data_IF_616393279147
#
_entry.id   IF_616393279147
#
_cell.length_a   1.000
_cell.length_b   1.000
_cell.length_c   1.000
_cell.angle_alpha   90.00
_cell.angle_beta   90.00
_cell.angle_gamma   90.00
#
_symmetry.space_group_name_H-M   'P 1'
#
loop_
_entity.id
_entity.type
_entity.pdbx_description
1 polymer ?
#
# COMPACT_ATOMS: atom_id res chain seq x y z
N UNK A 1 49.74 -4.12 -43.50
CA UNK A 1 48.51 -5.42 -44.09
C UNK A 1 47.87 -6.49 -43.24
N UNK A 2 46.37 -6.15 -43.24
CA UNK A 2 46.28 -7.08 -41.92
C UNK A 2 45.92 -8.35 -42.56
N UNK A 3 46.11 -9.71 -42.11
CA UNK A 3 45.40 -11.18 -42.71
C UNK A 3 43.83 -11.37 -42.30
N UNK A 4 43.34 -11.07 -43.38
CA UNK A 4 41.96 -11.21 -43.21
C UNK A 4 41.81 -12.96 -43.22
N UNK A 5 41.76 -13.76 -42.27
CA UNK A 5 41.74 -15.68 -42.70
C UNK A 5 40.07 -15.33 -42.83
N UNK A 6 39.45 -15.95 -44.06
CA UNK A 6 38.16 -16.12 -43.88
C UNK A 6 38.22 -18.08 -43.09
N UNK A 7 36.86 -17.65 -42.09
CA UNK A 7 36.89 -19.03 -41.55
C UNK A 7 36.14 -20.20 -42.41
N UNK A 8 36.74 -21.48 -41.93
CA UNK A 8 36.68 -22.36 -42.68
C UNK A 8 34.69 -22.72 -42.79
N UNK A 9 34.34 -23.68 -43.49
CA UNK A 9 32.87 -23.98 -43.72
C UNK A 9 32.71 -24.89 -42.45
N UNK A 10 33.15 -25.87 -41.61
CA UNK A 10 32.73 -25.87 -40.14
C UNK A 10 32.94 -25.26 -39.24
N UNK A 11 33.29 -23.96 -39.20
CA UNK A 11 33.15 -22.97 -38.37
C UNK A 11 31.80 -22.03 -38.70
N UNK A 12 31.99 -21.52 -39.73
CA UNK A 12 30.77 -21.23 -40.07
C UNK A 12 29.59 -22.11 -39.63
N UNK A 13 29.01 -23.53 -39.79
CA UNK A 13 28.42 -24.19 -39.45
C UNK A 13 28.17 -24.35 -38.01
N UNK A 14 29.05 -24.33 -36.99
CA UNK A 14 29.17 -24.21 -35.31
C UNK A 14 28.72 -22.74 -35.47
N UNK A 15 28.91 -22.03 -35.81
CA UNK A 15 28.24 -20.04 -36.10
C UNK A 15 26.89 -20.40 -35.75
N UNK A 16 26.58 -20.92 -37.19
CA UNK A 16 24.67 -20.84 -37.25
C UNK A 16 23.92 -21.78 -35.93
N UNK A 17 25.03 -22.90 -36.13
CA UNK A 17 24.44 -23.55 -34.83
C UNK A 17 24.06 -23.41 -33.45
N UNK A 18 25.01 -22.34 -32.97
CA UNK A 18 25.06 -21.51 -31.88
C UNK A 18 24.06 -20.58 -31.78
N UNK A 19 23.74 -19.60 -32.81
CA UNK A 19 22.79 -18.73 -32.99
C UNK A 19 21.41 -18.92 -33.34
N UNK A 20 21.36 -20.67 -33.60
CA UNK A 20 20.13 -21.09 -33.75
C UNK A 20 19.63 -21.56 -32.27
N UNK A 21 20.59 -21.96 -31.33
CA UNK A 21 20.41 -22.34 -30.12
C UNK A 21 20.38 -21.06 -29.17
N UNK A 22 20.95 -20.49 -29.13
CA UNK A 22 20.29 -18.63 -28.51
C UNK A 22 19.57 -18.08 -29.02
N UNK A 23 18.33 -18.08 -30.32
CA UNK A 23 17.82 -17.59 -30.40
C UNK A 23 16.39 -18.43 -29.98
N UNK A 24 16.59 -19.94 -30.09
CA UNK A 24 15.21 -20.63 -29.39
C UNK A 24 15.45 -20.50 -27.66
N UNK A 25 16.62 -20.18 -27.45
CA UNK A 25 16.72 -19.61 -25.49
C UNK A 25 15.75 -18.51 -25.50
N UNK A 26 16.48 -17.75 -26.41
CA UNK A 26 15.47 -16.15 -26.62
C UNK A 26 14.00 -16.48 -26.14
N UNK A 27 13.68 -16.96 -27.30
CA UNK A 27 12.27 -17.09 -27.60
C UNK A 27 11.50 -17.74 -26.33
N UNK A 28 12.28 -18.75 -25.94
CA UNK A 28 11.67 -19.22 -24.61
C UNK A 28 11.70 -18.50 -23.29
N UNK A 29 12.51 -17.83 -23.11
CA UNK A 29 12.72 -16.40 -22.11
C UNK A 29 11.46 -15.32 -22.47
N UNK A 30 11.68 -14.68 -23.57
CA UNK A 30 10.18 -13.97 -23.70
C UNK A 30 8.90 -14.94 -23.93
N UNK A 31 8.99 -15.91 -24.09
CA UNK A 31 7.40 -16.56 -23.97
C UNK A 31 7.42 -16.91 -22.65
N UNK A 32 8.15 -17.27 -22.03
CA UNK A 32 7.63 -17.53 -19.98
C UNK A 32 7.88 -15.92 -19.48
N UNK A 33 8.05 -15.06 -20.10
CA UNK A 33 7.71 -13.46 -19.76
C UNK A 33 7.13 -13.18 -20.20
N UNK A 34 5.86 -13.54 -21.50
CA UNK A 34 4.94 -12.67 -21.66
C UNK A 34 4.02 -13.90 -21.05
N UNK A 35 4.15 -15.25 -20.81
CA UNK A 35 2.97 -15.76 -19.78
C UNK A 35 2.69 -15.58 -18.60
N UNK A 36 3.60 -14.53 -18.25
CA UNK A 36 3.79 -13.86 -16.57
C UNK A 36 3.10 -12.69 -16.93
N UNK A 37 3.15 -11.66 -17.18
CA UNK A 37 2.55 -10.60 -17.81
C UNK A 37 1.04 -10.34 -17.46
N UNK A 38 -0.13 -11.33 -17.56
CA UNK A 38 -1.46 -11.63 -17.19
C UNK A 38 -1.34 -11.12 -15.45
N UNK A 39 -0.33 -12.23 -14.76
CA UNK A 39 -0.45 -12.28 -13.45
C UNK A 39 0.01 -10.76 -12.86
N UNK A 40 1.23 -10.61 -13.70
CA UNK A 40 1.66 -9.06 -13.27
C UNK A 40 0.72 -7.62 -13.40
N UNK A 41 0.19 -8.34 -14.47
CA UNK A 41 -0.91 -7.19 -14.76
C UNK A 41 -2.26 -7.08 -13.86
N UNK A 42 -2.79 -8.30 -13.72
CA UNK A 42 -3.70 -8.52 -12.72
C UNK A 42 -3.17 -7.75 -10.98
N UNK A 43 -2.79 -8.22 -10.97
CA UNK A 43 -1.69 -7.37 -9.73
C UNK A 43 -1.20 -6.17 -9.82
N UNK A 44 -1.21 -5.48 -10.70
CA UNK A 44 -1.16 -4.29 -10.84
C UNK A 44 -2.34 -3.35 -11.25
N UNK A 45 -3.60 -4.01 -11.57
CA UNK A 45 -4.91 -3.78 -12.01
C UNK A 45 -5.43 -3.89 -10.37
N UNK A 46 -4.99 -4.94 -9.97
CA UNK A 46 -5.77 -5.17 -8.20
C UNK A 46 -5.67 -3.84 -7.16
N UNK A 47 -4.28 -3.44 -7.54
CA UNK A 47 -3.53 -2.33 -6.77
C UNK A 47 -4.16 -1.27 -6.96
N UNK A 48 -4.43 -0.93 -8.27
CA UNK A 48 -4.69 0.58 -8.84
C UNK A 48 -6.54 0.54 -8.61
N UNK A 49 -7.08 -0.64 -8.40
CA UNK A 49 -8.64 -0.94 -7.80
C UNK A 49 -8.56 -0.58 -6.44
N UNK A 50 -7.53 -0.94 -5.50
CA UNK A 50 -7.84 -0.71 -4.44
C UNK A 50 -7.18 0.69 -3.70
N UNK A 51 -6.30 1.06 -4.54
CA UNK A 51 -6.36 2.73 -4.45
C UNK A 51 -7.31 3.49 -4.97
N UNK A 52 -8.13 3.61 -5.83
CA UNK A 52 -9.25 4.04 -6.53
C UNK A 52 -10.09 3.73 -5.46
N UNK A 53 -10.85 2.37 -4.85
CA UNK A 53 -11.48 2.03 -4.53
C UNK A 53 -11.70 2.97 -2.91
N UNK A 54 -10.02 2.71 -2.55
CA UNK A 54 -9.76 3.96 -1.10
C UNK A 54 -10.23 5.25 -1.38
N UNK A 55 -10.08 6.14 -2.58
CA UNK A 55 -10.21 7.31 -2.59
C UNK A 55 -11.27 8.15 -3.26
N UNK A 56 -12.04 7.51 -3.93
CA UNK A 56 -13.40 7.62 -5.02
C UNK A 56 -14.72 7.51 -4.39
N UNK A 57 -14.60 6.95 -3.23
CA UNK A 57 -16.48 7.14 -2.43
C UNK A 57 -16.50 6.90 -1.26
N UNK A 58 -16.83 7.83 -0.04
CA UNK A 58 -17.11 7.95 1.25
C UNK A 58 -18.28 7.34 1.56
N UNK A 59 -18.58 6.97 0.68
CA UNK A 59 -20.46 6.57 0.89
C UNK A 59 -20.29 4.89 1.03
N UNK A 60 -19.19 3.56 0.94
CA UNK A 60 -19.44 2.75 0.96
C UNK A 60 -18.70 2.29 1.94
N UNK A 61 -17.66 2.93 3.10
CA UNK A 61 -16.87 2.79 4.11
C UNK A 61 -17.63 2.87 5.59
N UNK A 62 -18.71 3.78 5.72
CA UNK A 62 -19.74 3.37 6.50
C UNK A 62 -20.23 1.85 6.40
N UNK A 63 -20.84 1.56 5.36
CA UNK A 63 -21.04 -0.15 5.41
C UNK A 63 -20.60 -0.83 5.65
N UNK A 64 -18.53 -1.01 5.83
CA UNK A 64 -18.19 -2.08 5.76
C UNK A 64 -17.68 -2.29 6.96
N UNK A 65 -17.11 -0.97 8.14
CA UNK A 65 -17.36 -0.40 9.41
C UNK A 65 -18.37 -0.80 9.72
N UNK A 66 -19.80 -0.51 9.40
CA UNK A 66 -21.07 -0.49 10.00
C UNK A 66 -21.64 -2.25 10.53
N UNK A 67 -20.87 -3.12 9.10
CA UNK A 67 -21.36 -4.36 9.35
C UNK A 67 -20.33 -5.33 10.36
N UNK A 68 -19.01 -4.78 10.23
CA UNK A 68 -18.02 -5.69 10.91
C UNK A 68 -19.16 -5.13 12.83
N UNK A 69 -19.55 -3.92 13.15
CA UNK A 69 -19.94 -3.78 14.24
C UNK A 69 -20.97 -4.29 14.31
N UNK A 70 -22.29 -4.70 13.24
CA UNK A 70 -23.37 -4.76 13.45
C UNK A 70 -23.92 -6.65 13.81
N UNK A 71 -22.60 -7.53 14.35
CA UNK A 71 -22.84 -8.82 14.47
C UNK A 71 -22.43 -8.58 15.95
N UNK A 72 -22.13 -7.98 16.15
CA UNK A 72 -21.87 -8.09 17.66
C UNK A 72 -22.96 -7.10 18.74
N UNK A 73 -24.30 -7.23 19.52
CA UNK A 73 -25.26 -6.84 19.74
C UNK A 73 -26.60 -6.24 19.17
N UNK A 74 -27.24 -6.86 18.99
CA UNK A 74 -28.91 -6.60 18.65
C UNK A 74 -28.60 -4.73 18.83
N UNK A 75 -29.43 -4.35 18.05
CA UNK A 75 -30.10 -3.00 17.71
C UNK A 75 -31.34 -2.71 18.68
N UNK A 76 -31.46 -1.67 19.20
CA UNK A 76 -32.59 -0.75 19.12
C UNK A 76 -32.88 0.39 17.58
N UNK A 77 -34.32 0.67 17.60
CA UNK A 77 -34.07 1.38 16.35
C UNK A 77 -33.79 3.00 16.94
N UNK A 78 -32.68 3.05 15.68
CA UNK A 78 -32.46 4.70 14.94
C UNK A 78 -32.74 5.78 16.16
N UNK A 79 -31.76 6.23 16.60
CA UNK A 79 -31.92 7.32 17.25
C UNK A 79 -30.85 8.41 16.31
N UNK A 80 -31.33 9.79 16.31
CA UNK A 80 -30.69 10.76 15.11
C UNK A 80 -29.84 11.05 15.87
N UNK A 81 -28.29 10.89 14.62
CA UNK A 81 -26.75 11.32 14.68
C UNK A 81 -27.13 12.91 15.48
N UNK A 82 -26.48 12.60 16.45
CA UNK A 82 -26.40 14.04 16.99
C UNK A 82 -24.78 14.15 16.47
N UNK A 83 -24.49 15.56 15.67
CA UNK A 83 -22.84 15.84 14.82
C UNK A 83 -22.92 16.87 16.61
N UNK A 84 -22.52 16.18 17.76
CA UNK A 84 -21.24 16.92 18.00
C UNK A 84 -19.85 16.53 18.11
N UNK A 85 -18.98 17.54 17.48
CA UNK A 85 -17.86 17.30 16.83
C UNK A 85 -17.54 15.82 17.60
N UNK A 86 -16.76 15.00 17.00
CA UNK A 86 -15.85 14.32 17.24
C UNK A 86 -15.22 13.34 16.49
N UNK A 87 -13.94 13.09 15.87
CA UNK A 87 -13.28 12.14 15.09
C UNK A 87 -13.88 10.70 15.60
N UNK A 88 -13.87 10.08 13.98
CA UNK A 88 -14.76 8.73 13.91
C UNK A 88 -14.32 7.97 14.79
N UNK A 89 -14.84 6.81 15.60
CA UNK A 89 -14.79 5.44 16.12
C UNK A 89 -13.41 5.07 16.00
N UNK A 90 -12.59 5.40 17.09
CA UNK A 90 -11.14 4.84 16.93
C UNK A 90 -10.35 5.48 16.80
N UNK A 91 -10.05 6.66 16.21
CA UNK A 91 -9.49 7.66 15.92
C UNK A 91 -8.81 8.14 17.23
N UNK A 92 -7.06 8.52 16.95
CA UNK A 92 -6.30 8.48 18.30
C UNK A 92 -6.90 7.72 19.45
N UNK A 93 -7.25 6.15 19.80
CA UNK A 93 -7.70 5.13 20.33
C UNK A 93 -6.63 3.85 20.80
N UNK A 94 -6.27 4.08 22.02
CA UNK A 94 -5.77 2.74 22.28
C UNK A 94 -6.48 1.52 22.25
N UNK A 95 -7.64 1.74 21.95
CA UNK A 95 -8.67 0.27 22.20
C UNK A 95 -8.76 -0.44 21.04
N UNK A 96 -8.13 -1.13 21.29
CA UNK A 96 -7.97 -2.43 19.83
C UNK A 96 -6.18 -1.93 19.29
N UNK A 97 -6.15 -1.07 19.00
CA UNK A 97 -5.20 -0.66 18.33
C UNK A 97 -3.36 -1.71 18.53
N UNK A 98 -3.19 -2.13 17.25
CA UNK A 98 -2.38 -3.26 17.15
C UNK A 98 -1.16 -2.85 15.95
N UNK A 99 -0.93 -1.53 15.98
CA UNK A 99 0.65 -0.78 15.26
C UNK A 99 0.26 0.33 15.97
N UNK A 100 1.41 1.03 16.19
CA UNK A 100 2.24 2.55 16.32
C UNK A 100 2.55 2.93 15.37
N UNK A 101 2.63 4.19 15.00
CA UNK A 101 3.13 5.44 14.67
C UNK A 101 3.87 6.37 15.23
N UNK A 102 5.03 6.52 15.07
CA UNK A 102 5.47 7.55 15.22
C UNK A 102 5.92 8.96 14.75
N UNK A 103 4.91 9.62 15.15
CA UNK A 103 5.42 10.96 13.97
C UNK A 103 6.30 12.56 14.50
N UNK A 104 7.14 12.61 13.85
CA UNK A 104 7.72 13.61 13.95
C UNK A 104 9.16 13.37 14.03
N UNK A 105 10.19 14.42 14.28
CA UNK A 105 11.51 14.23 15.03
C UNK A 105 11.03 14.03 16.45
N UNK A 106 10.42 14.29 17.10
CA UNK A 106 9.44 14.36 18.54
C UNK A 106 8.99 12.27 18.98
N UNK A 107 9.51 11.81 17.85
CA UNK A 107 8.55 10.24 17.72
C UNK A 107 7.27 10.52 18.64
N UNK A 108 6.62 11.09 18.63
CA UNK A 108 5.36 11.34 19.18
C UNK A 108 4.43 10.06 19.16
N UNK A 109 4.33 9.14 19.85
CA UNK A 109 3.16 7.58 19.23
C UNK A 109 1.96 8.25 18.43
N UNK A 110 1.18 7.16 18.26
CA UNK A 110 0.22 7.48 17.49
C UNK A 110 -0.52 5.96 17.26
N UNK A 111 -1.16 5.74 18.34
CA UNK A 111 -2.04 4.29 18.22
C UNK A 111 -3.01 4.10 17.46
N UNK A 112 -2.84 3.23 16.42
CA UNK A 112 -3.67 3.08 15.21
C UNK A 112 -4.16 1.03 14.93
N UNK A 113 -4.92 1.19 13.68
CA UNK A 113 -5.30 -0.37 13.25
C UNK A 113 -4.79 -0.61 12.02
N UNK A 114 -4.22 -2.27 12.11
CA UNK A 114 -3.60 -2.61 10.84
C UNK A 114 -4.69 -2.74 9.57
N UNK A 115 -5.40 -3.38 10.01
CA UNK A 115 -7.30 -3.18 9.40
C UNK A 115 -7.62 -1.68 8.70
N UNK A 116 -7.59 -0.07 9.27
CA UNK A 116 -7.67 0.69 8.75
C UNK A 116 -6.28 1.08 7.81
N UNK A 117 -5.16 1.11 8.24
CA UNK A 117 -4.10 1.57 7.42
C UNK A 117 -3.80 0.78 6.45
N UNK A 118 -4.44 -0.58 6.36
CA UNK A 118 -3.69 -1.19 4.99
C UNK A 118 -4.59 -0.87 3.91
N UNK A 119 -6.19 -1.13 5.05
CA UNK A 119 -7.47 -0.72 3.92
C UNK A 119 -7.49 0.31 3.39
N UNK A 120 -6.75 1.66 3.96
CA UNK A 120 -6.78 2.91 3.19
C UNK A 120 -5.26 3.20 2.48
N UNK A 121 -4.46 2.14 2.20
CA UNK A 121 -3.25 2.68 1.78
C UNK A 121 -2.21 1.20 1.60
N UNK A 122 -1.66 1.13 0.24
CA UNK A 122 -1.29 -0.19 -0.08
C UNK A 122 -0.07 -0.54 0.28
N UNK A 123 0.77 1.18 0.43
CA UNK A 123 2.11 1.29 1.41
C UNK A 123 1.64 0.50 2.92
N UNK A 124 1.08 0.77 3.39
CA UNK A 124 0.68 0.07 5.05
C UNK A 124 0.54 -1.50 4.67
N UNK A 125 -0.14 -1.94 3.92
CA UNK A 125 -0.55 -3.01 3.46
C UNK A 125 0.56 -3.85 3.34
N UNK A 126 1.64 -3.66 2.50
CA UNK A 126 2.49 -4.25 1.96
C UNK A 126 3.39 -4.11 2.56
N UNK A 127 3.74 -3.16 3.38
CA UNK A 127 4.34 -2.96 4.98
C UNK A 127 4.13 -4.08 6.08
N UNK A 128 3.08 -3.72 6.52
CA UNK A 128 2.22 -4.70 6.95
C UNK A 128 2.59 -6.40 7.23
N UNK A 129 2.77 -6.67 5.66
CA UNK A 129 2.84 -7.78 5.32
C UNK A 129 4.32 -8.52 4.76
N UNK A 130 5.04 -7.70 4.95
CA UNK A 130 6.08 -7.50 4.57
C UNK A 130 7.43 -8.73 5.82
N UNK A 131 8.54 -8.73 5.65
CA UNK A 131 9.15 -9.53 6.45
C UNK A 131 9.94 -8.47 7.44
N UNK A 132 10.21 -6.97 7.01
CA UNK A 132 10.85 -6.09 7.29
C UNK A 132 10.40 -5.51 8.69
N UNK A 133 11.34 -4.97 9.62
CA UNK A 133 11.11 -4.02 11.18
C UNK A 133 9.54 -3.70 10.81
N UNK A 134 9.11 -3.01 10.16
CA UNK A 134 7.65 -2.84 10.12
C UNK A 134 6.67 -3.36 9.70
N UNK A 135 6.90 -4.68 9.36
CA UNK A 135 5.74 -6.30 9.37
C UNK A 135 5.95 -7.17 10.88
N UNK A 136 6.82 -7.11 11.00
CA UNK A 136 7.14 -8.00 12.40
C UNK A 136 6.87 -7.15 14.00
N UNK A 137 7.27 -5.94 13.81
CA UNK A 137 7.10 -4.88 14.89
C UNK A 137 5.73 -4.20 15.12
N UNK A 138 5.22 -4.10 13.88
CA UNK A 138 4.33 -3.14 13.66
C UNK A 138 4.05 -1.43 14.29
N UNK A 139 5.56 -1.28 13.89
CA UNK A 139 5.75 0.09 14.23
C UNK A 139 6.52 1.13 12.78
N UNK A 140 5.67 2.24 12.57
CA UNK A 140 6.41 3.16 11.59
C UNK A 140 6.96 4.08 12.35
N UNK A 141 8.20 5.21 11.42
CA UNK A 141 8.47 5.92 11.91
C UNK A 141 8.54 6.75 11.09
N UNK A 142 8.12 8.24 11.30
CA UNK A 142 8.20 9.11 10.49
C UNK A 142 8.74 10.85 10.42
N UNK A 143 10.26 10.19 10.46
CA UNK A 143 11.02 11.63 11.41
C UNK A 143 10.92 12.71 10.74
N UNK A 144 10.96 12.53 9.27
CA UNK A 144 11.32 13.82 8.47
C UNK A 144 9.99 14.72 7.97
N UNK A 145 9.15 13.91 8.25
CA UNK A 145 7.24 14.20 7.44
C UNK A 145 7.02 15.61 8.83
N UNK A 146 5.97 16.39 8.42
CA UNK A 146 5.41 17.11 9.41
C UNK A 146 4.16 16.45 10.20
N UNK A 147 4.59 16.47 11.61
CA UNK A 147 3.69 16.23 11.98
C UNK A 147 2.10 16.31 11.96
N UNK A 148 1.97 16.90 11.95
CA UNK A 148 0.91 17.84 11.27
C UNK A 148 0.16 17.17 9.98
N UNK A 149 0.71 17.12 9.37
CA UNK A 149 0.32 16.57 7.81
C UNK A 149 0.30 15.00 7.88
N UNK A 150 1.00 14.46 8.26
CA UNK A 150 0.39 12.67 9.28
C UNK A 150 -0.74 12.91 9.79
N UNK A 151 -0.96 14.03 10.39
CA UNK A 151 -2.26 13.81 11.71
C UNK A 151 -3.26 13.74 10.86
N UNK A 152 -3.68 14.87 9.72
CA UNK A 152 -4.07 14.92 8.77
C UNK A 152 -4.71 14.25 7.90
N UNK A 153 -3.73 13.17 7.53
CA UNK A 153 -3.46 12.00 6.67
C UNK A 153 -4.24 10.78 7.46
N UNK A 154 -3.76 10.71 8.73
CA UNK A 154 -4.32 10.14 9.85
C UNK A 154 -5.75 9.76 9.67
N UNK A 155 -6.22 11.40 10.04
CA UNK A 155 -7.22 11.44 10.79
C UNK A 155 -8.55 11.07 9.41
N UNK A 156 -8.07 11.43 8.10
CA UNK A 156 -8.75 11.24 6.83
C UNK A 156 -8.87 9.99 6.99
N UNK A 157 -7.92 9.24 6.86
CA UNK A 157 -7.74 7.27 6.69
C UNK A 157 -9.23 7.44 7.53
N UNK A 158 -9.22 7.34 8.80
CA UNK A 158 -10.53 6.69 9.98
C UNK A 158 -11.93 7.72 9.33
N UNK A 159 -12.00 8.64 9.15
CA UNK A 159 -13.51 9.45 9.17
C UNK A 159 -13.35 9.60 7.42
N UNK A 160 -12.66 9.62 6.67
CA UNK A 160 -12.97 10.23 5.59
C UNK A 160 -13.29 11.33 5.48
N UNK A 161 -12.80 12.49 6.20
CA UNK A 161 -12.58 13.61 6.09
C UNK A 161 -11.74 14.42 6.92
N UNK A 162 -11.25 15.93 7.05
CA UNK A 162 -10.35 16.37 8.18
C UNK A 162 -10.80 17.93 8.15
N UNK A 163 -10.40 18.31 8.95
CA UNK A 163 -10.83 19.72 9.41
C UNK A 163 -9.12 21.01 8.62
N UNK A 164 -9.65 21.51 7.63
CA UNK A 164 -8.73 22.72 6.94
C UNK A 164 -8.04 23.78 8.03
N UNK A 165 -8.60 23.33 9.24
CA UNK A 165 -8.39 25.02 10.40
C UNK A 165 -6.36 24.29 10.51
N UNK A 166 -5.81 25.81 9.70
CA UNK A 166 -4.68 26.11 9.89
C UNK A 166 -4.01 25.53 11.35
N UNK A 167 -3.12 25.24 11.45
CA UNK A 167 -2.23 24.02 12.72
C UNK A 167 -1.90 25.68 13.06
N UNK A 168 -2.17 25.91 14.43
CA UNK A 168 -1.29 27.28 15.16
C UNK A 168 -0.26 26.54 15.57
N UNK A 169 0.74 27.61 15.31
CA UNK A 169 2.20 26.92 15.40
C UNK A 169 2.51 26.30 16.56
N UNK A 170 2.98 25.30 17.05
CA UNK A 170 3.30 24.93 18.24
C UNK A 170 4.46 25.22 19.04
N UNK A 171 4.55 26.24 19.65
CA UNK A 171 5.57 26.97 20.72
C UNK A 171 6.83 27.36 19.72
N UNK A 172 7.05 28.73 20.16
CA UNK A 172 8.40 29.48 20.12
C UNK A 172 9.40 28.69 20.96
#
# INVERSE_FOLDING_TARGET
>A
MGNSQTPSRAELQRRRQQSARDRRQHEHEQEQLRRQQPARDRERNRRQQAQTFCWSSPRLRQEIVTSVAATLEAMPPALPWKSDSDSGPGFDSEKYSDATLYLGESNTPFPAHQMVLGMCSPYFDDALQSKFKEGITKEFYFKKDSPHALWRVLQYMYTGDYADEESEPLGS
#
